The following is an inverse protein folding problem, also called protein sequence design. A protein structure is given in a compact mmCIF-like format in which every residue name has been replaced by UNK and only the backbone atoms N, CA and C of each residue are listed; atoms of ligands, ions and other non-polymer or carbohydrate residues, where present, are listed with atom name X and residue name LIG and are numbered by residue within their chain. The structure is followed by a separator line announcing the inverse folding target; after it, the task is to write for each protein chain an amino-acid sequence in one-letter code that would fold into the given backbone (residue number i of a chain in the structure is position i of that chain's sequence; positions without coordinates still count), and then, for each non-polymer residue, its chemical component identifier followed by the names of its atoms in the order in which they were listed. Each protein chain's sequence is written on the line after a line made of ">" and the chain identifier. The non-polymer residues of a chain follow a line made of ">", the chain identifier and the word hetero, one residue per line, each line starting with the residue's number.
data_IF_019733402934
#
_entry.id   IF_019733402934
#
_cell.length_a   1.000
_cell.length_b   1.000
_cell.length_c   1.000
_cell.angle_alpha   90.00
_cell.angle_beta   90.00
_cell.angle_gamma   90.00
#
_symmetry.space_group_name_H-M   'P 1'
#
loop_
_entity.id
_entity.type
_entity.pdbx_description
1 polymer ?
2 non-polymer ?
3 water ?
#
# COMPACT_ATOMS: atom_id res chain seq x y z
N UNK A 26 13.10 -6.73 5.54
CA UNK A 26 11.88 -5.91 5.52
C UNK A 26 11.07 -6.10 4.22
N UNK A 27 10.20 -7.11 4.21
CA UNK A 27 9.35 -7.36 3.06
C UNK A 27 7.89 -7.44 3.49
N UNK A 28 7.03 -6.91 2.65
CA UNK A 28 5.61 -6.94 2.87
C UNK A 28 5.04 -7.42 1.55
N UNK A 29 4.22 -8.46 1.61
CA UNK A 29 3.67 -9.09 0.41
C UNK A 29 2.26 -9.63 0.68
N UNK A 30 1.30 -9.26 -0.19
CA UNK A 30 -0.10 -9.64 -0.03
C UNK A 30 -0.81 -9.58 -1.35
N UNK A 31 -1.88 -10.36 -1.48
CA UNK A 31 -2.86 -10.11 -2.54
C UNK A 31 -3.67 -8.85 -2.27
N UNK A 32 -3.65 -7.90 -3.20
CA UNK A 32 -4.48 -6.71 -3.10
C UNK A 32 -5.24 -6.49 -4.41
N UNK A 33 -6.33 -5.74 -4.34
CA UNK A 33 -7.07 -5.39 -5.55
C UNK A 33 -6.67 -4.01 -6.08
N UNK A 34 -6.44 -3.94 -7.39
CA UNK A 34 -5.99 -2.71 -8.05
C UNK A 34 -7.11 -2.04 -8.87
N UNK A 35 -7.36 -0.76 -8.60
CA UNK A 35 -8.24 0.08 -9.42
C UNK A 35 -7.43 1.23 -10.06
N UNK A 36 -7.87 1.72 -11.22
CA UNK A 36 -7.20 2.87 -11.84
C UNK A 36 -8.01 4.17 -11.77
N UNK A 44 -13.13 -2.02 -12.60
CA UNK A 44 -11.77 -2.17 -13.12
C UNK A 44 -10.93 -3.06 -12.21
N UNK A 45 -11.48 -3.36 -11.03
CA UNK A 45 -10.76 -4.07 -9.97
C UNK A 45 -10.26 -5.47 -10.34
N UNK A 46 -8.95 -5.66 -10.28
CA UNK A 46 -8.36 -6.97 -10.45
C UNK A 46 -7.40 -7.25 -9.29
N UNK A 47 -7.38 -8.49 -8.81
CA UNK A 47 -6.51 -8.85 -7.69
C UNK A 47 -5.12 -9.29 -8.20
N UNK A 48 -4.07 -8.77 -7.59
CA UNK A 48 -2.71 -9.17 -7.93
C UNK A 48 -1.92 -9.42 -6.66
N UNK A 49 -0.75 -10.02 -6.83
CA UNK A 49 0.23 -10.17 -5.75
C UNK A 49 1.16 -8.94 -5.72
N UNK A 50 1.13 -8.22 -4.60
CA UNK A 50 1.88 -6.98 -4.42
C UNK A 50 3.04 -7.18 -3.46
N UNK A 51 4.17 -6.59 -3.79
CA UNK A 51 5.35 -6.70 -2.93
C UNK A 51 5.90 -5.30 -2.63
N UNK A 52 6.02 -4.97 -1.34
CA UNK A 52 6.59 -3.70 -0.91
C UNK A 52 8.05 -3.91 -0.51
N UNK A 53 8.95 -3.17 -1.15
CA UNK A 53 10.37 -3.24 -0.86
C UNK A 53 10.99 -1.86 -1.06
N UNK A 54 11.91 -1.47 -0.16
CA UNK A 54 12.54 -0.15 -0.24
C UNK A 54 11.46 0.92 -0.16
N UNK A 55 11.36 1.75 -1.20
CA UNK A 55 10.28 2.74 -1.30
C UNK A 55 9.37 2.45 -2.49
N UNK A 56 9.40 1.22 -2.97
CA UNK A 56 8.65 0.87 -4.17
C UNK A 56 7.68 -0.27 -3.98
N UNK A 57 6.65 -0.29 -4.81
CA UNK A 57 5.69 -1.38 -4.90
C UNK A 57 5.74 -2.00 -6.28
N UNK A 58 5.76 -3.34 -6.32
CA UNK A 58 5.70 -4.09 -7.57
C UNK A 58 4.58 -5.13 -7.48
N UNK A 59 3.98 -5.50 -8.60
CA UNK A 59 2.94 -6.53 -8.51
C UNK A 59 3.01 -7.57 -9.63
N UNK A 60 2.39 -8.71 -9.38
CA UNK A 60 2.53 -9.89 -10.23
C UNK A 60 1.16 -10.58 -10.31
N UNK A 61 1.00 -11.51 -11.24
CA UNK A 61 -0.27 -12.20 -11.37
C UNK A 61 -0.62 -13.03 -10.13
N UNK A 62 0.39 -13.66 -9.53
CA UNK A 62 0.18 -14.44 -8.31
C UNK A 62 1.52 -14.60 -7.60
N UNK A 63 1.52 -15.16 -6.39
CA UNK A 63 2.73 -15.21 -5.58
C UNK A 63 3.84 -16.17 -6.02
N UNK A 64 3.51 -17.17 -6.85
CA UNK A 64 4.52 -18.08 -7.36
C UNK A 64 5.42 -17.39 -8.39
N UNK A 65 4.99 -16.22 -8.86
CA UNK A 65 5.73 -15.50 -9.89
C UNK A 65 6.51 -14.31 -9.38
N UNK A 66 6.53 -14.08 -8.07
CA UNK A 66 7.14 -12.86 -7.53
C UNK A 66 8.62 -12.76 -7.88
N UNK A 67 9.23 -13.89 -8.21
CA UNK A 67 10.64 -13.95 -8.61
C UNK A 67 10.88 -13.30 -9.96
N UNK A 68 9.95 -13.53 -10.88
CA UNK A 68 10.11 -13.07 -12.24
C UNK A 68 9.86 -11.58 -12.48
N UNK A 69 9.23 -11.33 -13.63
CA UNK A 69 9.07 -9.99 -14.19
C UNK A 69 7.78 -9.31 -13.74
N UNK A 70 7.90 -8.19 -12.99
CA UNK A 70 6.69 -7.54 -12.49
C UNK A 70 5.85 -6.93 -13.61
N UNK A 71 4.53 -6.93 -13.41
CA UNK A 71 3.63 -6.26 -14.34
C UNK A 71 3.96 -4.76 -14.36
N UNK A 72 4.26 -4.23 -13.19
CA UNK A 72 4.59 -2.81 -13.08
C UNK A 72 5.27 -2.59 -11.75
N UNK A 73 6.13 -1.59 -11.69
CA UNK A 73 6.83 -1.26 -10.46
C UNK A 73 6.72 0.24 -10.24
N UNK A 74 6.25 0.61 -9.05
CA UNK A 74 5.95 1.99 -8.72
C UNK A 74 6.77 2.50 -7.54
N UNK A 75 7.54 3.54 -7.79
CA UNK A 75 8.26 4.22 -6.73
C UNK A 75 7.34 5.26 -6.08
N UNK A 76 7.18 5.17 -4.77
CA UNK A 76 6.26 6.05 -4.04
C UNK A 76 6.96 7.28 -3.44
N UNK A 77 8.26 7.44 -3.64
CA UNK A 77 8.95 8.60 -3.07
C UNK A 77 8.31 9.91 -3.56
N UNK A 78 7.86 10.73 -2.62
CA UNK A 78 7.23 12.00 -2.97
C UNK A 78 5.80 11.90 -3.47
N UNK A 79 5.15 10.75 -3.26
CA UNK A 79 3.76 10.60 -3.68
C UNK A 79 2.82 11.26 -2.67
N UNK A 80 1.59 11.50 -3.10
CA UNK A 80 0.56 11.94 -2.19
C UNK A 80 -0.29 10.74 -1.82
N UNK A 81 -0.76 10.69 -0.59
CA UNK A 81 -1.56 9.55 -0.12
C UNK A 81 -2.91 9.99 0.41
N UNK A 82 -3.97 9.36 -0.08
CA UNK A 82 -5.33 9.63 0.39
C UNK A 82 -5.99 8.35 0.92
N UNK A 83 -6.30 8.31 2.22
CA UNK A 83 -6.97 7.12 2.77
C UNK A 83 -8.40 7.07 2.27
N UNK A 84 -8.90 5.88 1.92
CA UNK A 84 -10.31 5.74 1.56
C UNK A 84 -10.92 4.63 2.41
N UNK A 85 -11.37 5.01 3.60
CA UNK A 85 -11.78 4.04 4.60
C UNK A 85 -13.23 4.19 5.04
N UNK A 86 -13.97 3.08 5.05
CA UNK A 86 -15.27 3.02 5.73
C UNK A 86 -15.27 1.73 6.51
N UNK A 87 -15.06 1.86 7.82
CA UNK A 87 -14.81 0.71 8.67
C UNK A 87 -16.03 -0.24 8.74
N UNK A 88 -17.21 0.34 8.93
CA UNK A 88 -18.44 -0.45 9.00
C UNK A 88 -18.83 -0.99 7.63
N UNK A 89 -18.49 -0.24 6.59
CA UNK A 89 -18.70 -0.70 5.23
C UNK A 89 -17.67 -1.72 4.77
N UNK A 90 -16.69 -2.00 5.61
CA UNK A 90 -15.61 -2.94 5.28
C UNK A 90 -14.82 -2.50 4.01
N UNK A 91 -14.53 -1.20 3.91
CA UNK A 91 -13.75 -0.68 2.81
C UNK A 91 -12.44 -0.10 3.32
N UNK A 92 -11.33 -0.65 2.84
CA UNK A 92 -10.01 -0.21 3.28
C UNK A 92 -9.14 0.13 2.05
N UNK A 93 -9.34 1.32 1.50
CA UNK A 93 -8.66 1.72 0.30
C UNK A 93 -7.49 2.66 0.54
N UNK A 94 -6.48 2.53 -0.32
CA UNK A 94 -5.33 3.44 -0.34
C UNK A 94 -5.23 4.09 -1.72
N UNK A 95 -5.47 5.40 -1.81
CA UNK A 95 -5.30 6.11 -3.08
C UNK A 95 -3.92 6.71 -3.10
N UNK A 96 -3.14 6.36 -4.12
CA UNK A 96 -1.78 6.88 -4.27
C UNK A 96 -1.71 7.81 -5.47
N UNK A 97 -1.15 9.00 -5.26
CA UNK A 97 -0.92 9.95 -6.34
C UNK A 97 0.57 10.06 -6.61
N UNK A 98 1.00 9.38 -7.66
CA UNK A 98 2.41 9.25 -7.95
C UNK A 98 2.86 10.23 -9.02
N UNK A 99 3.79 11.12 -8.67
CA UNK A 99 4.32 12.11 -9.61
C UNK A 99 5.01 11.46 -10.80
N UNK A 100 4.61 11.86 -12.00
CA UNK A 100 5.27 11.44 -13.23
C UNK A 100 5.59 12.70 -14.04
N UNK A 101 6.19 12.54 -15.22
CA UNK A 101 6.69 13.71 -15.97
C UNK A 101 5.53 14.64 -16.35
N UNK A 102 4.40 14.03 -16.66
CA UNK A 102 3.25 14.77 -17.20
C UNK A 102 2.06 14.81 -16.26
N UNK A 103 2.32 14.62 -14.96
CA UNK A 103 1.31 14.78 -13.95
C UNK A 103 1.32 13.75 -12.83
N UNK A 104 0.14 13.45 -12.31
CA UNK A 104 -0.01 12.44 -11.28
C UNK A 104 -0.53 11.15 -11.89
N UNK A 105 0.10 10.04 -11.54
CA UNK A 105 -0.41 8.73 -11.89
C UNK A 105 -1.22 8.23 -10.69
N UNK A 106 -2.50 7.95 -10.91
CA UNK A 106 -3.39 7.60 -9.83
C UNK A 106 -3.53 6.10 -9.65
N UNK A 107 -3.15 5.62 -8.47
CA UNK A 107 -3.17 4.19 -8.17
C UNK A 107 -3.98 3.90 -6.90
N UNK A 108 -5.02 3.08 -7.04
CA UNK A 108 -5.89 2.76 -5.92
C UNK A 108 -5.71 1.30 -5.47
N UNK A 109 -5.27 1.10 -4.24
CA UNK A 109 -5.13 -0.25 -3.70
C UNK A 109 -6.24 -0.56 -2.68
N UNK A 110 -7.02 -1.60 -2.96
CA UNK A 110 -8.01 -2.06 -1.99
C UNK A 110 -7.46 -3.22 -1.15
N UNK A 111 -7.41 -3.03 0.16
CA UNK A 111 -6.94 -4.05 1.09
C UNK A 111 -8.12 -4.88 1.55
N UNK A 112 -7.86 -6.11 2.02
CA UNK A 112 -8.93 -7.02 2.36
C UNK A 112 -9.46 -6.79 3.77
N UNK A 113 -8.65 -6.19 4.64
CA UNK A 113 -9.05 -5.95 6.05
C UNK A 113 -8.15 -4.94 6.76
N UNK A 114 -8.50 -4.64 8.01
CA UNK A 114 -7.88 -3.56 8.77
C UNK A 114 -6.40 -3.74 9.10
N UNK A 115 -6.00 -4.95 9.46
CA UNK A 115 -4.61 -5.23 9.81
C UNK A 115 -3.71 -5.10 8.60
N UNK A 116 -4.16 -5.65 7.47
CA UNK A 116 -3.44 -5.55 6.19
C UNK A 116 -3.34 -4.09 5.73
N UNK A 117 -4.46 -3.40 5.77
CA UNK A 117 -4.49 -1.97 5.50
C UNK A 117 -3.49 -1.17 6.35
N UNK A 118 -3.44 -1.44 7.66
CA UNK A 118 -2.53 -0.70 8.55
C UNK A 118 -1.06 -0.91 8.15
N UNK A 119 -0.68 -2.14 7.80
CA UNK A 119 0.68 -2.44 7.42
C UNK A 119 1.05 -1.81 6.07
N UNK A 120 0.13 -1.86 5.11
CA UNK A 120 0.35 -1.30 3.78
C UNK A 120 0.33 0.22 3.79
N UNK A 121 -0.62 0.80 4.53
CA UNK A 121 -0.75 2.24 4.60
C UNK A 121 0.47 2.87 5.29
N UNK A 122 0.88 2.27 6.42
CA UNK A 122 2.09 2.69 7.11
C UNK A 122 3.32 2.63 6.21
N UNK A 123 3.46 1.54 5.44
CA UNK A 123 4.56 1.41 4.49
C UNK A 123 4.51 2.52 3.44
N UNK A 124 3.32 2.81 2.94
CA UNK A 124 3.16 3.85 1.92
C UNK A 124 3.53 5.24 2.45
N UNK A 125 3.15 5.50 3.70
CA UNK A 125 3.40 6.80 4.30
C UNK A 125 4.89 7.03 4.50
N UNK A 126 5.58 6.01 5.00
CA UNK A 126 7.03 6.11 5.13
C UNK A 126 7.71 6.28 3.78
N UNK A 127 7.29 5.50 2.79
CA UNK A 127 7.92 5.54 1.48
C UNK A 127 7.80 6.91 0.82
N UNK A 128 6.65 7.56 0.99
CA UNK A 128 6.43 8.84 0.34
C UNK A 128 7.45 9.86 0.86
N UNK A 129 7.89 9.69 2.10
CA UNK A 129 8.92 10.53 2.70
C UNK A 129 10.33 9.99 2.47
N UNK A 130 10.47 8.98 1.63
CA UNK A 130 11.79 8.40 1.39
C UNK A 130 12.26 7.40 2.43
N UNK A 131 11.37 6.91 3.29
CA UNK A 131 11.75 5.97 4.34
C UNK A 131 11.29 4.53 4.03
N UNK A 132 12.08 3.55 4.46
CA UNK A 132 11.71 2.16 4.28
C UNK A 132 11.13 1.58 5.57
N UNK A 133 10.63 0.35 5.48
CA UNK A 133 10.06 -0.35 6.64
C UNK A 133 11.12 -0.70 7.68
N UNK A 134 12.39 -0.57 7.32
CA UNK A 134 13.48 -0.74 8.27
C UNK A 134 13.57 0.40 9.28
N UNK A 135 13.02 1.56 8.94
CA UNK A 135 12.95 2.70 9.85
C UNK A 135 12.17 2.40 11.14
N UNK A 136 12.70 2.86 12.27
CA UNK A 136 12.12 2.55 13.58
C UNK A 136 10.73 3.16 13.79
N UNK A 137 10.26 3.96 12.84
CA UNK A 137 8.94 4.57 12.95
C UNK A 137 7.86 3.72 12.27
N UNK A 138 8.25 2.65 11.59
CA UNK A 138 7.28 1.85 10.85
C UNK A 138 6.25 1.13 11.73
N UNK A 139 6.73 0.33 12.69
CA UNK A 139 5.83 -0.42 13.56
C UNK A 139 4.92 0.46 14.45
N UNK A 140 5.48 1.53 15.04
CA UNK A 140 4.59 2.44 15.76
C UNK A 140 3.54 3.06 14.84
N UNK A 141 3.89 3.27 13.58
CA UNK A 141 2.97 3.84 12.61
C UNK A 141 1.82 2.86 12.31
N UNK A 142 2.17 1.58 12.09
CA UNK A 142 1.19 0.52 11.97
C UNK A 142 0.25 0.51 13.17
N UNK A 143 0.83 0.55 14.37
CA UNK A 143 0.08 0.61 15.60
C UNK A 143 -0.88 1.80 15.69
N UNK A 144 -0.41 3.00 15.35
CA UNK A 144 -1.27 4.17 15.39
C UNK A 144 -2.47 3.94 14.47
N UNK A 145 -2.18 3.69 13.20
CA UNK A 145 -3.24 3.51 12.21
C UNK A 145 -4.28 2.52 12.73
N UNK A 146 -3.80 1.39 13.23
CA UNK A 146 -4.63 0.26 13.64
C UNK A 146 -5.55 0.55 14.82
N UNK A 147 -5.06 1.34 15.77
CA UNK A 147 -5.82 1.64 16.99
C UNK A 147 -7.14 2.34 16.66
N UNK A 148 -7.12 3.20 15.64
CA UNK A 148 -8.32 3.93 15.22
C UNK A 148 -9.33 3.00 14.59
N UNK A 149 -8.83 2.04 13.81
CA UNK A 149 -9.71 1.06 13.19
C UNK A 149 -10.29 0.06 14.22
N UNK A 150 -9.46 -0.41 15.16
CA UNK A 150 -9.95 -1.30 16.22
C UNK A 150 -11.02 -0.59 17.03
N UNK A 151 -10.85 0.71 17.25
CA UNK A 151 -11.82 1.45 18.04
C UNK A 151 -13.16 1.60 17.31
N UNK A 152 -13.12 1.89 16.01
CA UNK A 152 -14.34 1.97 15.21
C UNK A 152 -15.03 0.59 15.04
N UNK A 153 -14.22 -0.48 14.97
CA UNK A 153 -14.73 -1.85 14.97
C UNK A 153 -15.54 -2.14 16.25
X LIG B 1 5.00 9.94 -17.42
X LIG B 1 4.18 9.14 -18.26
X LIG B 1 6.45 9.51 -17.50
X LIG B 1 7.21 10.11 -16.47
X LIG B 1 6.55 7.99 -17.36
X LIG B 1 7.76 7.54 -17.93
#
# INVERSE_FOLDING_TARGET
>A
MAHHHHHHSSGLEVLFQGPEDITDIPKLADYLKLFRPKKLMLKACKQYWFVFKDTSIAYFKNKELEQGEPIEKLNLRGCEIVPDVNVSGRKFGIKLLIPVADGMNEVYLRCDHEDQYARWMAACILASKGKTMADSSYQPEVISILSFLKMKNRNSSPLVASSLE
>B hetero
1 GOL C1 O1 C2 O2 C3 O3
#
